data_IF_817347280458
#
_entry.id   IF_817347280458
#
_cell.length_a   1.000
_cell.length_b   1.000
_cell.length_c   1.000
_cell.angle_alpha   90.00
_cell.angle_beta   90.00
_cell.angle_gamma   90.00
#
_symmetry.space_group_name_H-M   'P 1'
#
loop_
_entity.id
_entity.type
_entity.pdbx_description
1 polymer ?
#
# COMPACT_ATOMS: atom_id res chain seq x y z
N UNK A 1 20.31 -28.57 46.06
CA UNK A 1 19.55 -29.27 44.61
C UNK A 1 18.43 -28.10 44.31
N UNK A 2 18.19 -27.00 43.63
CA UNK A 2 16.93 -26.28 43.07
C UNK A 2 17.17 -25.46 41.23
N UNK A 3 17.31 -26.45 40.81
CA UNK A 3 18.15 -26.03 39.24
C UNK A 3 16.95 -26.04 37.98
N UNK A 4 16.35 -27.14 38.40
CA UNK A 4 15.39 -27.55 37.44
C UNK A 4 13.94 -26.58 36.99
N UNK A 5 13.45 -25.88 37.92
CA UNK A 5 12.42 -24.63 37.44
C UNK A 5 12.95 -23.80 37.27
N UNK A 6 14.49 -22.69 37.08
CA UNK A 6 15.20 -21.91 36.96
C UNK A 6 14.99 -21.88 34.97
N UNK A 7 14.86 -23.06 34.57
CA UNK A 7 14.94 -23.16 32.93
C UNK A 7 13.55 -22.69 32.41
N UNK A 8 12.29 -23.34 32.76
CA UNK A 8 10.65 -23.29 32.47
C UNK A 8 10.69 -21.61 32.73
N UNK A 9 11.24 -21.06 33.90
CA UNK A 9 10.27 -19.78 33.90
C UNK A 9 11.61 -18.61 32.63
N UNK A 10 12.79 -18.92 32.93
CA UNK A 10 13.85 -18.04 32.03
C UNK A 10 12.77 -18.04 30.08
N UNK A 11 12.09 -19.07 30.14
CA UNK A 11 11.43 -19.13 28.45
C UNK A 11 10.33 -19.12 28.73
N UNK A 12 9.78 -18.81 29.51
CA UNK A 12 8.30 -18.04 29.68
C UNK A 12 8.75 -16.41 29.76
N UNK A 13 9.76 -15.51 30.11
CA UNK A 13 10.15 -14.48 30.35
C UNK A 13 10.99 -14.19 28.89
N UNK A 14 11.63 -14.96 28.11
CA UNK A 14 11.72 -14.90 26.85
C UNK A 14 11.03 -14.65 25.65
N UNK A 15 9.89 -15.57 25.90
CA UNK A 15 8.26 -16.03 25.24
C UNK A 15 7.90 -14.19 25.59
N UNK A 16 7.75 -13.78 26.22
CA UNK A 16 7.17 -12.60 26.76
C UNK A 16 7.70 -11.69 26.55
N UNK A 17 9.11 -11.08 26.46
CA UNK A 17 9.64 -10.15 26.04
C UNK A 17 9.79 -10.07 24.19
N UNK A 18 10.00 -11.59 23.50
CA UNK A 18 9.44 -11.51 22.12
C UNK A 18 8.64 -11.60 21.66
N UNK A 19 7.18 -11.76 22.19
CA UNK A 19 6.06 -10.97 22.22
C UNK A 19 5.79 -9.70 22.06
N UNK A 20 6.22 -8.79 23.37
CA UNK A 20 6.21 -7.64 23.64
C UNK A 20 6.96 -6.61 22.19
N UNK A 21 8.57 -7.54 21.84
CA UNK A 21 9.07 -7.18 21.09
C UNK A 21 7.88 -6.81 19.37
N UNK A 22 7.52 -7.94 19.30
CA UNK A 22 6.53 -8.02 18.04
C UNK A 22 5.37 -7.16 17.75
N UNK A 23 5.07 -6.95 19.33
CA UNK A 23 3.80 -5.99 19.20
C UNK A 23 4.49 -4.57 18.81
N UNK A 24 5.67 -4.55 19.21
CA UNK A 24 6.15 -3.04 19.10
C UNK A 24 6.57 -2.89 17.31
N UNK A 25 7.38 -3.89 17.24
CA UNK A 25 7.12 -3.92 15.66
C UNK A 25 5.97 -3.65 14.91
N UNK A 26 4.80 -4.01 14.71
CA UNK A 26 3.70 -3.94 14.44
C UNK A 26 2.95 -2.79 14.50
N UNK A 27 3.41 -2.09 15.65
CA UNK A 27 2.98 -0.41 15.61
C UNK A 27 3.19 0.24 14.88
N UNK A 28 5.00 0.57 15.10
CA UNK A 28 5.75 1.16 14.29
C UNK A 28 5.24 0.88 13.26
N UNK A 29 5.10 -0.19 12.13
CA UNK A 29 4.75 -0.43 10.48
C UNK A 29 2.79 0.37 10.87
N UNK A 30 2.19 0.24 11.54
CA UNK A 30 0.64 0.75 11.65
C UNK A 30 0.45 1.89 11.39
N UNK A 31 1.26 2.80 12.40
CA UNK A 31 1.72 4.07 12.46
C UNK A 31 2.25 5.36 11.44
N UNK A 32 3.20 4.25 10.21
CA UNK A 32 3.54 4.22 9.24
C UNK A 32 2.88 4.26 7.93
N UNK A 33 1.86 3.28 8.06
CA UNK A 33 0.70 3.07 7.17
C UNK A 33 -0.09 4.49 7.60
N UNK A 34 -0.72 4.95 8.82
CA UNK A 34 -1.68 5.55 9.02
C UNK A 34 -1.11 6.75 8.65
N UNK A 35 0.14 6.92 8.63
CA UNK A 35 1.06 8.35 8.17
C UNK A 35 0.92 9.09 6.72
N UNK A 36 0.96 7.85 5.70
CA UNK A 36 0.47 7.63 4.53
C UNK A 36 -0.76 8.50 4.16
N UNK A 37 -0.85 9.60 3.71
CA UNK A 37 -2.82 10.14 3.36
C UNK A 37 -2.71 9.57 2.13
N UNK A 38 -3.90 9.21 1.84
CA UNK A 38 -4.45 8.19 1.00
C UNK A 38 -4.53 9.28 0.27
N UNK A 39 -3.70 10.04 -0.66
CA UNK A 39 -3.94 11.14 -1.93
C UNK A 39 -4.95 10.54 -2.91
N UNK A 40 -5.55 9.23 -3.54
CA UNK A 40 -6.22 8.58 -4.03
C UNK A 40 -7.65 9.04 -4.82
N UNK A 41 -7.81 9.76 -3.18
CA UNK A 41 -9.36 9.81 -3.42
C UNK A 41 -9.81 11.54 -2.57
N UNK A 42 -8.71 11.97 -2.40
CA UNK A 42 -8.93 13.36 -1.64
C UNK A 42 -8.34 14.49 -2.23
N UNK A 43 -7.43 14.09 -3.22
CA UNK A 43 -6.67 15.17 -3.78
C UNK A 43 -7.18 14.87 -5.54
N UNK A 44 -7.21 15.95 -6.06
CA UNK A 44 -7.42 16.28 -7.45
C UNK A 44 -5.54 15.48 -7.90
N UNK A 45 -5.42 14.46 -8.57
CA UNK A 45 -4.43 14.09 -9.00
C UNK A 45 -3.67 14.98 -10.15
N UNK A 46 -3.15 15.47 -10.15
CA UNK A 46 -2.18 16.01 -11.18
C UNK A 46 -1.28 15.74 -11.55
N UNK A 47 -0.87 15.32 -13.14
CA UNK A 47 0.68 14.73 -12.91
C UNK A 47 0.76 15.74 -14.48
N UNK A 48 2.04 15.55 -14.96
CA UNK A 48 2.38 16.26 -16.30
C UNK A 48 1.66 15.04 -17.31
N UNK A 49 1.58 13.84 -17.28
CA UNK A 49 1.24 12.74 -18.21
C UNK A 49 0.50 11.90 -17.65
N UNK A 50 -0.83 11.55 -18.45
CA UNK A 50 -1.49 10.52 -18.08
C UNK A 50 -1.56 9.19 -19.30
N UNK A 51 -1.46 7.87 -18.65
CA UNK A 51 -1.19 7.18 -19.63
C UNK A 51 -2.92 5.97 -19.35
N UNK A 52 -3.51 5.66 -20.67
CA UNK A 52 -4.32 4.93 -21.16
C UNK A 52 -4.31 3.74 -21.15
N UNK A 53 -4.15 2.54 -20.48
CA UNK A 53 -4.04 1.01 -20.93
C UNK A 53 -5.76 0.39 -21.33
N UNK A 54 -5.92 0.14 -22.39
CA UNK A 54 -7.84 0.16 -22.91
C UNK A 54 -8.00 -1.13 -22.55
N UNK A 55 -7.46 -2.07 -21.65
CA UNK A 55 -7.47 -3.50 -21.28
C UNK A 55 -8.96 -3.66 -20.43
N UNK A 56 -10.14 -2.56 -20.24
CA UNK A 56 -10.60 -2.42 -19.72
C UNK A 56 -11.62 -1.21 -19.70
N UNK A 57 -13.10 -1.62 -19.96
CA UNK A 57 -14.64 -0.58 -20.10
C UNK A 57 -13.97 0.73 -19.62
N UNK A 58 -14.13 2.33 -19.79
CA UNK A 58 -14.49 2.87 -19.48
C UNK A 58 -13.61 3.99 -18.98
N UNK A 59 -12.07 3.54 -19.14
CA UNK A 59 -10.78 3.87 -19.05
C UNK A 59 -10.54 4.47 -19.95
N UNK A 60 -10.71 4.70 -21.70
CA UNK A 60 -10.39 6.12 -21.95
C UNK A 60 -10.80 7.64 -21.67
N UNK A 61 -12.50 7.34 -21.56
CA UNK A 61 -13.05 8.49 -20.70
C UNK A 61 -12.62 8.66 -19.45
N UNK A 62 -12.53 8.20 -18.55
CA UNK A 62 -11.50 8.38 -17.64
C UNK A 62 -10.28 9.67 -18.10
N UNK A 63 -9.85 8.56 -18.98
CA UNK A 63 -8.61 9.78 -19.18
C UNK A 63 -8.41 10.78 -20.22
N UNK A 64 -9.88 10.86 -20.74
CA UNK A 64 -10.35 12.06 -20.91
C UNK A 64 -10.93 13.35 -20.30
N UNK A 65 -11.47 12.49 -19.57
CA UNK A 65 -12.13 13.74 -18.00
C UNK A 65 -11.01 14.28 -17.47
N UNK A 66 -9.55 13.51 -17.25
CA UNK A 66 -8.76 13.90 -16.34
C UNK A 66 -8.09 15.56 -17.50
N UNK A 67 -8.01 14.83 -19.14
CA UNK A 67 -7.07 15.98 -19.84
C UNK A 67 -8.21 17.40 -19.95
N UNK A 68 -9.14 16.97 -19.76
CA UNK A 68 -10.02 18.33 -20.06
C UNK A 68 -10.42 19.40 -18.17
N UNK A 69 -10.45 18.41 -17.47
CA UNK A 69 -10.09 18.93 -16.03
C UNK A 69 -8.72 20.04 -15.73
N UNK A 70 -7.80 19.35 -16.94
CA UNK A 70 -6.06 20.02 -16.37
C UNK A 70 -5.47 18.90 -15.75
N UNK A 71 -6.64 17.65 -15.08
CA UNK A 71 -5.43 17.26 -14.00
C UNK A 71 -4.14 16.88 -14.84
N UNK A 72 -4.34 16.50 -15.88
CA UNK A 72 -2.87 16.17 -16.76
C UNK A 72 -2.74 17.09 -17.78
N UNK A 73 -1.58 17.20 -18.54
CA UNK A 73 -0.87 18.14 -19.22
C UNK A 73 -1.13 17.36 -20.96
N UNK A 74 -0.53 15.96 -20.94
CA UNK A 74 -0.92 14.90 -21.65
C UNK A 74 -1.64 13.50 -21.44
N UNK A 75 -2.38 13.25 -22.43
CA UNK A 75 -2.69 11.79 -22.76
C UNK A 75 -1.98 11.00 -23.94
N UNK A 76 -1.73 9.89 -23.16
CA UNK A 76 -1.17 8.56 -23.97
C UNK A 76 -2.02 7.37 -23.92
N UNK A 77 -2.48 7.25 -24.71
CA UNK A 77 -3.52 6.23 -25.28
C UNK A 77 -2.56 4.67 -25.57
N UNK A 78 -2.68 3.68 -25.16
CA UNK A 78 -1.61 2.29 -25.66
C UNK A 78 -2.63 1.53 -25.57
N UNK A 79 -3.25 0.45 -26.75
CA UNK A 79 -3.72 -0.79 -27.08
C UNK A 79 -3.21 -1.73 -26.25
N UNK A 80 -4.11 -2.56 -25.06
CA UNK A 80 -3.68 -3.59 -24.66
C UNK A 80 -4.77 -4.74 -24.75
N UNK A 81 -4.12 -5.83 -25.19
CA UNK A 81 -5.37 -7.22 -25.39
C UNK A 81 -5.81 -7.34 -23.90
N UNK A 82 -7.25 -7.35 -24.12
CA UNK A 82 -7.95 -8.13 -23.18
C UNK A 82 -7.28 -9.01 -22.17
N UNK A 83 -6.69 -10.43 -22.64
CA UNK A 83 -6.04 -11.09 -21.91
C UNK A 83 -4.58 -10.74 -21.49
N UNK A 84 -4.37 -9.70 -22.05
CA UNK A 84 -3.07 -9.54 -21.11
C UNK A 84 -3.22 -9.13 -19.36
N UNK A 85 -2.74 -10.41 -18.32
CA UNK A 85 -2.95 -10.29 -17.41
C UNK A 85 -2.30 -9.33 -16.52
N UNK A 86 -3.08 -8.45 -16.03
CA UNK A 86 -2.96 -7.66 -14.55
C UNK A 86 -3.46 -8.04 -13.29
#
# INVERSE_FOLDING_TARGET
MKVHHLRPLAFLLAAMVAVIYLVNLVRKEAQHIEAVPVHSWIMDQRADCGLVLTGGPGRLREGFDLLVQKNIKKLIISGVHPDAGL
#
